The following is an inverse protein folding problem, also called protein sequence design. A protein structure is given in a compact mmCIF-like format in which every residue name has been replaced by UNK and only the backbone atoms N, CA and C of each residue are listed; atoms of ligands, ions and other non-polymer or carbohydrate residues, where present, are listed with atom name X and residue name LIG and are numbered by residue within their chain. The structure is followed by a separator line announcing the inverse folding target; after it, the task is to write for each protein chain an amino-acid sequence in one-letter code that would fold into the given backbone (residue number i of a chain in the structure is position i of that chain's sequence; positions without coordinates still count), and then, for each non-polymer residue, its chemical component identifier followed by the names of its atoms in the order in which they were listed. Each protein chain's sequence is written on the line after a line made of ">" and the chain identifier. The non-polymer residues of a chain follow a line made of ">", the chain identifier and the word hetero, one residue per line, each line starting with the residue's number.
data_IF_434835126518
#
_entry.id   IF_434835126518
#
_cell.length_a   1.000
_cell.length_b   1.000
_cell.length_c   1.000
_cell.angle_alpha   90.00
_cell.angle_beta   90.00
_cell.angle_gamma   90.00
#
_symmetry.space_group_name_H-M   'P 1'
#
loop_
_entity.id
_entity.type
_entity.pdbx_description
1 polymer ?
#
# COMPACT_ATOMS: atom_id res chain seq x y z
N UNK A 1 10.20 -8.05 11.94
CA UNK A 1 9.16 -9.19 12.12
C UNK A 1 9.13 -8.45 10.18
N UNK A 2 9.27 -9.14 9.42
CA UNK A 2 8.92 -8.90 7.81
C UNK A 2 7.58 -8.88 7.59
N UNK A 3 7.48 -8.14 6.64
CA UNK A 3 5.84 -8.35 6.40
C UNK A 3 5.91 -8.10 4.91
N UNK A 4 5.02 -8.51 3.65
CA UNK A 4 5.01 -8.82 2.90
C UNK A 4 3.12 -8.55 2.22
N UNK A 5 3.37 -7.78 1.25
CA UNK A 5 1.61 -7.31 0.21
C UNK A 5 1.94 -7.62 -0.96
N UNK A 6 0.14 -8.08 -0.48
CA UNK A 6 -0.30 -8.31 -2.35
C UNK A 6 -1.11 -7.63 -2.67
N UNK A 7 -1.29 -7.02 -3.60
CA UNK A 7 -2.37 -5.83 -4.03
C UNK A 7 -3.07 -6.65 -4.89
N UNK A 8 -4.16 -6.40 -5.27
CA UNK A 8 -4.72 -6.94 -6.50
C UNK A 8 -5.41 -5.76 -7.17
N UNK A 9 -5.31 -5.47 -8.49
CA UNK A 9 -5.79 -4.57 -9.42
C UNK A 9 -6.77 -5.14 -9.69
N UNK A 10 -7.76 -3.64 -10.34
CA UNK A 10 -8.71 -3.74 -10.90
C UNK A 10 -8.62 -4.24 -12.50
N UNK A 11 -7.21 -3.49 -12.89
CA UNK A 11 -7.67 -3.91 -14.60
C UNK A 11 -6.82 -5.05 -14.91
N UNK A 12 -6.09 -5.70 -13.95
CA UNK A 12 -5.02 -6.97 -14.27
C UNK A 12 -3.95 -7.00 -13.31
N UNK A 13 -3.26 -7.80 -13.25
CA UNK A 13 -2.03 -8.36 -12.48
C UNK A 13 -2.28 -7.88 -11.50
N UNK A 14 -1.81 -8.83 -9.92
CA UNK A 14 -1.78 -8.61 -8.91
C UNK A 14 0.10 -7.98 -8.78
N UNK A 15 0.22 -7.30 -7.41
CA UNK A 15 1.68 -6.57 -7.62
C UNK A 15 1.83 -7.49 -5.74
N UNK A 16 2.84 -7.70 -6.07
CA UNK A 16 3.91 -8.72 -4.83
C UNK A 16 4.79 -7.32 -4.12
N UNK A 17 4.93 -7.47 -2.84
CA UNK A 17 5.98 -6.59 -2.81
C UNK A 17 6.33 -6.73 -1.46
N UNK A 18 7.34 -7.64 -1.23
CA UNK A 18 8.30 -8.27 0.36
C UNK A 18 8.83 -6.91 0.61
N UNK A 19 9.03 -7.51 2.16
CA UNK A 19 10.05 -7.05 3.28
C UNK A 19 9.35 -5.48 3.26
N UNK A 20 8.24 -4.71 3.19
CA UNK A 20 7.05 -3.70 3.24
C UNK A 20 7.78 -3.19 4.69
N UNK A 21 8.37 -1.64 4.75
CA UNK A 21 8.77 -1.03 5.77
C UNK A 21 7.54 -0.12 5.80
N UNK A 22 6.97 0.40 5.16
CA UNK A 22 5.99 1.17 5.16
C UNK A 22 4.88 1.26 4.58
N UNK A 23 4.01 1.82 4.92
CA UNK A 23 2.85 2.39 3.70
C UNK A 23 2.48 4.29 3.91
N UNK A 24 3.13 4.75 2.47
CA UNK A 24 2.56 6.38 2.59
C UNK A 24 1.29 6.35 1.90
N UNK A 25 0.21 7.10 2.52
CA UNK A 25 -0.95 7.51 2.16
C UNK A 25 -0.81 9.22 1.98
N UNK A 26 -1.52 9.61 0.45
CA UNK A 26 -0.95 11.49 0.07
C UNK A 26 -2.83 11.33 0.02
N UNK A 27 -3.16 12.32 1.06
CA UNK A 27 -4.72 12.78 1.08
C UNK A 27 -4.60 13.74 -0.37
N UNK A 28 -6.26 13.24 -1.14
CA UNK A 28 -6.23 14.17 -2.58
C UNK A 28 -6.82 15.75 -1.95
N UNK A 29 -7.29 15.92 -0.47
CA UNK A 29 -7.76 17.21 -0.61
C UNK A 29 -6.69 17.97 0.42
N UNK A 30 -5.68 17.79 0.90
CA UNK A 30 -4.82 18.63 1.61
C UNK A 30 -3.63 17.90 1.18
N UNK A 31 -3.14 16.92 0.53
CA UNK A 31 -2.01 16.95 0.37
C UNK A 31 -0.97 16.51 0.71
N UNK A 32 -1.98 16.30 2.14
CA UNK A 32 -0.94 16.03 3.31
C UNK A 32 -0.74 13.92 3.36
N UNK A 33 0.93 13.80 4.15
CA UNK A 33 1.17 12.46 3.62
C UNK A 33 1.35 11.88 5.00
N UNK A 34 0.69 10.98 5.49
CA UNK A 34 0.77 10.05 6.50
C UNK A 34 1.85 8.71 6.36
N UNK A 35 2.81 8.55 6.99
CA UNK A 35 3.29 7.01 7.32
C UNK A 35 2.62 6.25 8.32
N UNK A 36 2.35 4.68 7.64
CA UNK A 36 2.02 3.75 8.05
C UNK A 36 2.90 2.58 8.38
N UNK A 37 3.12 1.95 9.74
CA UNK A 37 3.59 0.89 10.00
C UNK A 37 3.69 0.01 10.60
N UNK A 38 2.05 0.32 11.16
CA UNK A 38 0.91 -0.69 12.08
C UNK A 38 -0.36 -1.55 10.60
N UNK A 39 0.50 -2.44 10.01
CA UNK A 39 -0.24 -3.38 8.66
C UNK A 39 -1.68 -3.85 9.46
N UNK A 40 -1.31 -4.15 10.58
CA UNK A 40 -2.73 -4.92 11.03
C UNK A 40 -3.67 -4.23 11.07
N UNK A 41 -3.80 -2.35 11.58
CA UNK A 41 -4.76 -1.49 11.66
C UNK A 41 -5.04 -0.85 10.08
N UNK A 42 -4.39 -1.37 8.94
CA UNK A 42 -4.45 -1.16 7.53
C UNK A 42 -5.83 -1.50 7.33
N UNK A 43 -6.04 -0.06 6.56
CA UNK A 43 -7.72 0.22 5.46
C UNK A 43 -7.25 0.30 4.91
N UNK A 44 -7.57 0.13 3.07
CA UNK A 44 -7.91 1.17 1.95
C UNK A 44 -8.77 2.19 2.08
N UNK A 45 -8.74 3.35 1.99
CA UNK A 45 -9.30 4.52 2.36
C UNK A 45 -9.44 4.55 0.09
N UNK A 46 -10.92 4.94 -0.17
CA UNK A 46 -10.47 5.04 -1.63
C UNK A 46 -9.93 6.97 -1.74
N UNK A 47 -9.90 6.93 -2.82
CA UNK A 47 -9.42 8.39 -3.44
C UNK A 47 -8.06 9.15 -2.76
N UNK A 48 -7.03 8.45 -2.22
CA UNK A 48 -5.74 8.70 -1.61
C UNK A 48 -4.79 8.10 -2.74
N UNK A 49 -3.68 8.63 -3.11
CA UNK A 49 -2.45 7.83 -3.40
C UNK A 49 -1.63 7.27 -2.78
N UNK A 50 -1.42 5.75 -3.03
CA UNK A 50 -0.68 5.03 -1.61
C UNK A 50 0.89 4.84 -2.46
N UNK A 51 1.87 4.88 -1.85
CA UNK A 51 3.12 4.42 -2.02
C UNK A 51 3.24 3.40 -1.04
N UNK A 52 3.55 1.98 -1.56
CA UNK A 52 4.37 1.03 -0.55
C UNK A 52 5.78 0.63 -0.07
N UNK A 53 6.16 0.77 0.28
CA UNK A 53 8.41 0.60 0.52
C UNK A 53 8.10 -0.37 1.02
N UNK A 54 9.35 -0.61 0.55
CA UNK A 54 10.53 -1.86 1.03
C UNK A 54 11.67 -1.63 0.58
N UNK A 55 12.51 -2.56 1.05
CA UNK A 55 14.15 -1.96 0.92
C UNK A 55 14.51 -2.01 -0.79
N UNK A 56 14.23 -2.57 -1.69
CA UNK A 56 14.43 -2.48 -2.61
C UNK A 56 13.65 -1.77 -3.94
N UNK A 57 12.07 -1.41 -3.54
CA UNK A 57 11.25 -0.99 -4.19
C UNK A 57 10.30 0.23 -3.72
N UNK A 58 10.24 1.17 -4.44
CA UNK A 58 8.96 1.63 -4.30
C UNK A 58 7.31 1.59 -4.91
N UNK A 59 6.07 0.99 -4.93
CA UNK A 59 5.17 0.99 -5.70
C UNK A 59 4.43 1.92 -5.25
N UNK A 60 3.65 2.74 -6.11
CA UNK A 60 3.03 3.73 -6.43
C UNK A 60 1.75 3.74 -6.98
N UNK A 61 0.27 3.95 -6.39
CA UNK A 61 -0.54 3.93 -7.04
C UNK A 61 -2.33 4.61 -6.46
N UNK A 62 -3.22 4.64 -7.29
CA UNK A 62 -4.14 5.47 -7.17
C UNK A 62 -5.46 4.43 -6.09
N UNK A 63 -5.69 4.54 -5.14
CA UNK A 63 -6.64 3.82 -4.81
C UNK A 63 -8.19 2.87 -5.33
N UNK A 64 -8.19 3.90 -6.11
CA UNK A 64 -9.38 3.24 -7.29
C UNK A 64 -8.65 2.62 -8.04
N UNK A 65 -7.24 2.48 -8.53
CA UNK A 65 -7.30 1.08 -8.78
C UNK A 65 -6.87 -0.25 -8.74
N UNK A 66 -7.45 0.06 -6.90
CA UNK A 66 -7.16 -1.61 -5.75
C UNK A 66 -8.05 -1.78 -5.96
N UNK A 67 -8.51 -3.22 -5.87
CA UNK A 67 -9.27 -3.88 -5.26
C UNK A 67 -9.55 -4.51 -3.81
N UNK A 68 -8.27 -5.18 -3.64
CA UNK A 68 -8.27 -5.35 -2.32
C UNK A 68 -6.61 -5.71 -1.86
N UNK A 69 -5.98 -5.42 -0.67
CA UNK A 69 -4.71 -5.37 -0.03
C UNK A 69 -4.93 -6.74 0.90
N UNK A 70 -3.40 -7.15 0.72
CA UNK A 70 -3.51 -8.23 1.95
C UNK A 70 -2.14 -8.57 1.98
N UNK A 71 -2.17 -8.45 3.44
CA UNK A 71 -0.79 -8.31 4.09
C UNK A 71 -0.54 -9.30 5.12
N UNK A 72 0.66 -9.96 4.96
CA UNK A 72 1.34 -11.52 5.28
C UNK A 72 2.77 -11.17 6.23
N UNK A 73 2.70 -12.11 7.61
CA UNK A 73 3.93 -11.72 8.48
C UNK A 73 4.45 -12.68 7.82
N UNK A 74 5.95 -12.74 7.95
CA UNK A 74 7.19 -13.79 7.51
C UNK A 74 8.06 -14.02 8.59
#
# INVERSE_FOLDING_TARGET
>A
MAWNVEIKLRESRDVLIQDLKSINTQSSSDSSITSLTDFEKFHLIQNQRLSFLSENQIFSIDSSDILSVLFRKV
#
